data_IF_006720809194
#
_entry.id   IF_006720809194
#
_cell.length_a   1.000
_cell.length_b   1.000
_cell.length_c   1.000
_cell.angle_alpha   90.00
_cell.angle_beta   90.00
_cell.angle_gamma   90.00
#
_symmetry.space_group_name_H-M   'P 1'
#
loop_
_entity.id
_entity.type
_entity.pdbx_description
1 polymer ?
#
# COMPACT_ATOMS: atom_id res chain seq x y z
N UNK A 1 2.38 20.98 19.73
CA UNK A 1 2.05 18.87 19.19
C UNK A 1 1.42 19.52 17.76
N UNK A 2 1.02 18.04 17.26
CA UNK A 2 0.67 18.04 15.84
C UNK A 2 -0.96 18.55 15.97
N UNK A 3 -1.78 18.79 15.02
CA UNK A 3 -3.05 19.49 15.11
C UNK A 3 -3.62 18.35 14.73
N UNK A 4 -4.87 18.04 15.14
CA UNK A 4 -5.74 17.18 14.85
C UNK A 4 -5.98 16.71 13.43
N UNK A 5 -5.93 17.84 12.47
CA UNK A 5 -6.10 17.27 11.05
C UNK A 5 -4.95 16.43 10.53
N UNK A 6 -3.54 17.02 11.17
CA UNK A 6 -2.40 15.73 10.66
C UNK A 6 -2.61 15.08 11.46
N UNK A 7 -2.97 14.77 12.64
CA UNK A 7 -3.09 13.58 13.28
C UNK A 7 -4.05 12.41 12.29
N UNK A 8 -5.30 13.09 12.13
CA UNK A 8 -6.54 12.15 11.24
C UNK A 8 -5.39 11.98 9.47
N UNK A 9 -4.92 12.46 9.01
CA UNK A 9 -4.15 12.31 7.79
C UNK A 9 -3.43 11.10 8.03
N UNK A 10 -2.15 10.99 9.10
CA UNK A 10 -1.34 10.12 9.58
C UNK A 10 -2.17 9.06 9.43
N UNK A 11 -3.41 9.14 10.44
CA UNK A 11 -3.64 7.28 10.91
C UNK A 11 -4.69 7.12 9.64
N UNK A 12 -5.15 7.68 8.42
CA UNK A 12 -5.56 7.14 7.27
C UNK A 12 -4.52 6.65 6.71
N UNK A 13 -3.54 7.68 6.43
CA UNK A 13 -2.57 7.02 5.28
C UNK A 13 -2.11 6.01 5.73
N UNK A 14 -1.70 5.68 7.09
CA UNK A 14 -1.32 4.32 8.12
C UNK A 14 -2.28 3.19 7.61
N UNK A 15 -3.20 3.49 7.49
CA UNK A 15 -4.82 2.78 7.12
C UNK A 15 -4.91 1.91 5.71
N UNK A 16 -5.06 2.53 5.17
CA UNK A 16 -5.05 2.63 3.51
C UNK A 16 -3.58 2.03 3.25
N UNK A 17 -2.07 2.04 4.21
CA UNK A 17 -0.82 1.36 3.80
C UNK A 17 -1.03 -0.16 4.47
N UNK A 18 -1.70 -0.29 5.35
CA UNK A 18 -2.13 -1.54 5.77
C UNK A 18 -3.27 -2.32 4.56
N UNK A 19 -4.06 -1.96 4.34
CA UNK A 19 -4.39 -2.28 3.43
C UNK A 19 -3.91 -2.98 2.19
N UNK A 20 -3.01 -1.67 1.76
CA UNK A 20 -2.30 -1.85 0.39
C UNK A 20 -1.16 -3.30 0.74
N UNK A 21 -0.58 -3.53 1.93
CA UNK A 21 0.40 -4.38 2.25
C UNK A 21 -0.12 -5.81 2.34
N UNK A 22 -1.54 -6.01 2.36
CA UNK A 22 -2.30 -7.20 3.00
C UNK A 22 -2.89 -7.80 1.93
N UNK A 23 -2.90 -6.62 0.97
CA UNK A 23 -3.15 -6.87 -0.96
C UNK A 23 -2.04 -7.56 -1.28
N UNK A 24 -0.82 -6.76 -1.65
CA UNK A 24 0.65 -7.36 -2.11
C UNK A 24 0.84 -9.01 -1.32
N UNK A 25 0.26 -9.26 -0.07
CA UNK A 25 0.54 -10.57 0.41
C UNK A 25 0.21 -11.58 -0.09
N UNK A 26 -1.22 -10.88 -0.38
CA UNK A 26 -2.43 -11.65 -0.57
C UNK A 26 -2.32 -12.03 -1.70
N UNK A 27 -1.61 -11.52 -2.86
CA UNK A 27 -1.08 -11.51 -4.74
C UNK A 27 -0.27 -12.18 -4.37
N UNK A 28 0.74 -12.19 -3.80
CA UNK A 28 2.47 -12.79 -3.35
C UNK A 28 1.91 -14.28 -2.88
N UNK A 29 1.00 -14.28 -2.32
CA UNK A 29 0.69 -15.84 -1.86
C UNK A 29 -0.23 -17.05 -3.13
N UNK A 30 -1.17 -15.95 -4.34
CA UNK A 30 -1.69 -16.43 -5.11
C UNK A 30 -1.01 -16.41 -6.54
N UNK A 31 0.13 -16.02 -6.57
CA UNK A 31 1.15 -16.27 -7.85
C UNK A 31 1.29 -17.47 -7.77
N UNK A 32 2.26 -17.91 -7.21
CA UNK A 32 2.50 -19.26 -7.59
C UNK A 32 1.63 -20.46 -7.81
N UNK A 33 0.31 -20.35 -7.14
CA UNK A 33 -0.85 -21.20 -7.73
C UNK A 33 -1.61 -20.85 -9.15
N UNK A 34 -1.68 -19.50 -9.47
CA UNK A 34 -2.15 -19.58 -10.34
C UNK A 34 -1.62 -19.58 -11.88
N UNK A 35 -1.71 -20.79 -12.81
CA UNK A 35 -1.85 -20.70 -13.48
C UNK A 35 -1.67 -20.25 -15.34
N UNK A 36 -2.81 -19.48 -15.08
CA UNK A 36 -2.89 -18.71 -16.40
C UNK A 36 -2.10 -17.60 -16.67
N UNK A 37 -1.33 -17.20 -17.72
CA UNK A 37 -0.48 -16.22 -17.94
C UNK A 37 -1.08 -14.66 -17.59
N UNK A 38 -2.01 -15.04 -18.44
CA UNK A 38 -2.48 -13.54 -18.41
C UNK A 38 -2.96 -13.23 -17.32
N UNK A 39 -4.03 -13.91 -16.29
CA UNK A 39 -3.99 -13.92 -14.54
C UNK A 39 -2.85 -13.37 -14.11
N UNK A 40 -1.97 -13.95 -13.99
CA UNK A 40 -0.35 -13.79 -13.56
C UNK A 40 -0.10 -12.19 -14.16
N UNK A 41 -0.12 -11.88 -15.10
CA UNK A 41 0.13 -11.17 -15.68
C UNK A 41 -0.65 -9.74 -14.90
N UNK A 42 -1.83 -9.65 -14.58
CA UNK A 42 -2.66 -8.49 -14.22
C UNK A 42 -2.23 -8.89 -12.45
N UNK A 43 -1.94 -9.86 -12.15
CA UNK A 43 -1.74 -9.91 -10.47
C UNK A 43 -0.67 -9.16 -9.82
N UNK A 44 0.22 -9.55 -10.97
CA UNK A 44 1.95 -8.68 -11.28
C UNK A 44 1.60 -7.31 -11.00
N UNK A 45 0.74 -6.89 -12.42
CA UNK A 45 0.22 -5.42 -12.50
C UNK A 45 0.06 -5.01 -10.96
N UNK A 46 -1.14 -5.01 -10.37
CA UNK A 46 -1.52 -5.01 -9.02
C UNK A 46 -0.51 -4.96 -8.13
N UNK A 47 0.15 -5.63 -8.02
CA UNK A 47 1.46 -5.93 -6.72
C UNK A 47 2.21 -4.90 -7.17
N UNK A 48 2.99 -4.28 -8.01
CA UNK A 48 3.80 -3.14 -8.79
C UNK A 48 2.68 -1.70 -8.12
N UNK A 49 1.39 -2.20 -8.99
CA UNK A 49 1.32 -0.89 -8.17
C UNK A 49 0.28 -0.27 -6.77
N UNK A 50 -0.03 -1.54 -6.13
CA UNK A 50 0.03 -1.53 -4.94
C UNK A 50 1.48 -1.03 -4.42
N UNK A 51 2.55 -1.80 -4.37
CA UNK A 51 3.85 -1.37 -4.00
C UNK A 51 3.80 -0.07 -4.19
N UNK A 52 3.96 0.58 -5.22
CA UNK A 52 4.19 1.86 -5.86
C UNK A 52 3.38 3.08 -4.46
N UNK A 53 2.33 2.50 -4.76
CA UNK A 53 0.83 3.37 -3.77
C UNK A 53 1.54 3.46 -2.22
N UNK A 54 2.06 2.00 -1.40
CA UNK A 54 2.56 1.96 -0.35
C UNK A 54 3.58 2.75 -0.21
N UNK A 55 4.72 3.17 -1.05
CA UNK A 55 5.82 3.98 -1.27
C UNK A 55 5.61 5.66 -1.06
N UNK A 56 4.64 5.42 -2.09
CA UNK A 56 3.90 7.14 -2.30
C UNK A 56 3.32 7.47 -0.91
N UNK A 57 2.65 6.68 -0.11
CA UNK A 57 2.19 7.03 1.31
C UNK A 57 3.24 7.16 2.56
N UNK A 58 4.30 6.08 2.33
CA UNK A 58 5.35 6.18 3.38
C UNK A 58 5.82 7.73 2.93
N UNK A 59 6.34 8.22 1.62
CA UNK A 59 6.72 9.39 1.70
C UNK A 59 6.01 10.55 2.47
N UNK A 60 4.92 10.58 1.84
CA UNK A 60 3.61 11.70 2.45
C UNK A 60 3.53 11.43 3.88
N UNK A 61 3.98 10.40 4.54
CA UNK A 61 4.11 10.24 5.83
C UNK A 61 5.46 10.86 6.57
N UNK A 62 6.11 10.71 5.80
CA UNK A 62 7.34 11.17 6.36
C UNK A 62 7.68 12.66 5.83
N UNK A 63 6.84 13.40 5.15
CA UNK A 63 6.77 15.05 5.16
C UNK A 63 5.83 15.29 5.55
N UNK A 64 5.05 14.95 6.85
CA UNK A 64 3.91 15.51 7.38
C UNK A 64 4.98 16.32 8.53
N UNK A 65 4.65 17.57 9.48
CA UNK A 65 5.16 17.75 10.37
C UNK A 65 5.41 17.15 12.04
N UNK A 66 6.20 17.48 12.24
CA UNK A 66 6.49 16.60 13.35
C UNK A 66 6.27 17.39 14.62
N UNK A 67 5.90 17.33 16.06
CA UNK A 67 5.61 17.86 17.16
C UNK A 67 6.80 18.57 17.92
#
# INVERSE_FOLDING_TARGET
GKTLAIDGLAARLNFVNKGQAWVVRRIEALLPVVQDAEARAMLEEMRRSHQANIAACEAALGELPAD
#
